data_IF_124904028322
#
_entry.id   IF_124904028322
#
_cell.length_a   1.000
_cell.length_b   1.000
_cell.length_c   1.000
_cell.angle_alpha   90.00
_cell.angle_beta   90.00
_cell.angle_gamma   90.00
#
_symmetry.space_group_name_H-M   'P 1'
#
loop_
_entity.id
_entity.type
_entity.pdbx_description
1 polymer ?
#
# COMPACT_ATOMS: atom_id res chain seq x y z
N UNK A 1 16.26 27.81 -34.68
CA UNK A 1 14.81 27.06 -34.27
C UNK A 1 15.05 25.57 -34.02
N UNK A 2 15.54 24.75 -35.35
CA UNK A 2 15.07 23.52 -35.95
C UNK A 2 15.88 22.39 -34.21
N UNK A 3 17.30 22.65 -33.95
CA UNK A 3 17.85 22.14 -32.76
C UNK A 3 17.07 22.66 -31.33
N UNK A 4 16.10 23.03 -31.16
CA UNK A 4 15.34 23.58 -30.09
C UNK A 4 14.39 22.12 -29.83
N UNK A 5 13.37 22.05 -31.20
CA UNK A 5 12.86 21.20 -31.81
C UNK A 5 12.88 19.78 -31.21
N UNK A 6 14.76 19.55 -31.77
CA UNK A 6 15.84 18.10 -31.74
C UNK A 6 15.44 17.87 -29.94
N UNK A 7 16.27 19.18 -29.53
CA UNK A 7 16.53 18.83 -28.10
C UNK A 7 14.69 18.72 -27.01
N UNK A 8 14.05 18.92 -27.31
CA UNK A 8 12.56 18.91 -27.12
C UNK A 8 12.18 17.06 -27.32
N UNK A 9 12.10 16.27 -28.46
CA UNK A 9 12.18 15.53 -29.14
C UNK A 9 13.00 14.54 -28.32
N UNK A 10 14.27 14.47 -28.27
CA UNK A 10 15.21 14.07 -26.75
C UNK A 10 14.56 13.60 -25.68
N UNK A 11 14.10 14.95 -25.19
CA UNK A 11 13.70 15.06 -23.98
C UNK A 11 12.93 14.09 -23.57
N UNK A 12 11.67 13.95 -24.63
CA UNK A 12 10.93 13.52 -24.23
C UNK A 12 10.79 11.99 -24.49
N UNK A 13 11.40 12.01 -25.50
CA UNK A 13 11.89 10.12 -25.68
C UNK A 13 12.88 10.27 -24.55
N UNK A 14 13.78 10.48 -23.78
CA UNK A 14 14.35 10.53 -22.31
C UNK A 14 12.95 9.92 -21.39
N UNK A 15 12.19 10.94 -20.84
CA UNK A 15 11.05 10.92 -19.93
C UNK A 15 10.36 9.37 -20.36
N UNK A 16 9.97 9.28 -21.84
CA UNK A 16 9.37 7.75 -22.27
C UNK A 16 10.41 6.56 -21.92
N UNK A 17 11.77 6.59 -21.94
CA UNK A 17 12.44 5.86 -21.92
C UNK A 17 12.53 5.36 -20.10
N UNK A 18 12.71 6.80 -19.39
CA UNK A 18 12.62 6.44 -18.03
C UNK A 18 11.49 5.42 -17.39
N UNK A 19 10.28 5.79 -18.31
CA UNK A 19 9.39 5.52 -17.67
C UNK A 19 8.88 3.39 -17.95
N UNK A 20 9.68 3.70 -18.92
CA UNK A 20 9.76 2.04 -19.79
C UNK A 20 10.41 1.32 -18.65
N UNK A 21 11.62 1.98 -18.25
CA UNK A 21 12.70 1.15 -17.31
C UNK A 21 12.12 1.27 -16.00
N UNK A 22 11.40 2.13 -15.40
CA UNK A 22 10.42 1.85 -14.21
C UNK A 22 9.69 0.83 -14.21
N UNK A 23 9.04 0.83 -15.68
CA UNK A 23 8.01 -0.49 -15.36
C UNK A 23 8.74 -1.78 -15.86
N UNK A 24 9.75 -1.74 -16.08
CA UNK A 24 11.07 -3.31 -16.43
C UNK A 24 11.75 -3.44 -15.09
N UNK A 25 12.00 -2.13 -14.05
CA UNK A 25 12.59 -2.93 -12.72
C UNK A 25 11.30 -3.33 -11.81
N UNK A 26 10.04 -3.03 -12.15
CA UNK A 26 9.15 -3.58 -10.97
C UNK A 26 8.66 -5.21 -11.33
N UNK A 27 8.89 -5.07 -12.84
CA UNK A 27 8.74 -6.69 -13.25
C UNK A 27 9.58 -7.62 -13.33
N UNK A 28 11.22 -6.77 -13.30
CA UNK A 28 12.14 -7.89 -12.83
C UNK A 28 12.28 -8.12 -11.21
N UNK A 29 11.41 -7.40 -10.16
CA UNK A 29 11.32 -7.63 -8.83
C UNK A 29 10.13 -8.81 -8.63
N UNK A 30 9.57 -9.03 -9.71
CA UNK A 30 8.81 -10.37 -9.75
C UNK A 30 7.34 -9.70 -9.49
N UNK A 31 6.80 -8.37 -9.85
CA UNK A 31 5.60 -7.56 -9.33
C UNK A 31 5.07 -7.47 -10.42
N UNK A 32 3.63 -7.21 -11.01
CA UNK A 32 2.98 -6.24 -11.47
C UNK A 32 3.25 -5.35 -11.04
N UNK A 33 3.30 -4.64 -12.16
CA UNK A 33 3.03 -2.65 -11.80
C UNK A 33 1.45 -2.52 -10.97
N UNK A 34 0.30 -2.94 -11.46
CA UNK A 34 -0.92 -3.07 -10.71
C UNK A 34 -0.93 -3.30 -9.54
N UNK A 35 -0.38 -4.14 -8.92
CA UNK A 35 0.00 -5.32 -7.99
C UNK A 35 0.73 -3.72 -6.67
N UNK A 36 1.36 -3.13 -7.04
CA UNK A 36 2.88 -1.77 -6.97
C UNK A 36 1.44 -0.93 -6.98
N UNK A 37 0.90 -0.60 -8.03
CA UNK A 37 0.05 0.39 -7.61
C UNK A 37 -1.46 0.36 -6.85
N UNK A 38 -1.58 -1.13 -6.12
CA UNK A 38 -2.15 -1.36 -5.17
C UNK A 38 -2.00 -1.27 -4.02
N UNK A 39 -0.49 -1.87 -3.81
CA UNK A 39 0.56 -1.69 -2.54
C UNK A 39 -0.12 -0.25 -2.14
N UNK A 40 0.42 0.52 -3.13
CA UNK A 40 0.97 2.47 -2.89
C UNK A 40 -0.26 2.84 -2.05
N UNK A 41 -1.63 2.31 -2.97
CA UNK A 41 -3.07 2.53 -2.32
C UNK A 41 -3.35 2.10 -1.16
N UNK A 42 -2.81 0.99 -0.88
CA UNK A 42 -2.94 0.00 0.17
C UNK A 42 -2.17 0.76 1.66
N UNK A 43 -1.17 1.26 1.03
CA UNK A 43 0.04 1.86 2.30
C UNK A 43 -1.08 3.01 2.62
N UNK A 44 -1.13 3.97 2.13
CA UNK A 44 -2.58 5.10 1.99
C UNK A 44 -3.15 5.11 3.29
N UNK A 45 -3.88 3.71 3.03
CA UNK A 45 -4.95 3.30 4.21
C UNK A 45 -4.53 2.70 5.20
N UNK A 46 -3.48 2.15 5.22
CA UNK A 46 -2.46 1.89 6.21
C UNK A 46 -2.28 2.84 7.36
N UNK A 47 -2.23 4.00 6.49
CA UNK A 47 -1.63 5.27 7.07
C UNK A 47 -3.00 5.76 7.70
N UNK A 48 -3.63 5.49 7.69
CA UNK A 48 -5.08 6.33 8.02
C UNK A 48 -5.65 4.84 8.97
N UNK A 49 -5.35 3.72 9.01
CA UNK A 49 -6.25 2.93 9.97
C UNK A 49 -5.26 2.92 11.33
N UNK A 50 -3.65 3.29 10.79
CA UNK A 50 -2.63 3.33 12.28
C UNK A 50 -3.33 4.32 12.80
N UNK A 51 -3.54 5.67 12.26
CA UNK A 51 -4.27 6.86 13.22
C UNK A 51 -5.80 6.63 13.54
N UNK A 52 -6.52 5.50 12.87
CA UNK A 52 -7.47 5.05 13.91
C UNK A 52 -7.58 4.21 14.85
N UNK A 53 -6.46 2.93 14.84
CA UNK A 53 -6.08 2.47 16.10
C UNK A 53 -4.85 3.14 17.01
N UNK A 54 -5.02 4.25 17.44
CA UNK A 54 -4.11 5.09 18.09
C UNK A 54 -5.49 6.29 18.57
N UNK A 55 -6.15 6.76 17.84
CA UNK A 55 -7.04 7.63 17.96
C UNK A 55 -8.50 7.11 19.03
N UNK A 56 -9.24 6.23 18.03
CA UNK A 56 -10.35 5.84 19.25
C UNK A 56 -9.96 4.25 19.42
N UNK A 57 -10.16 4.47 20.94
CA UNK A 57 -10.18 3.50 21.76
C UNK A 57 -11.68 3.01 21.98
N UNK A 58 -12.45 2.79 21.19
CA UNK A 58 -13.95 2.08 21.79
C UNK A 58 -14.60 2.14 20.20
N UNK A 59 -13.89 1.35 19.41
CA UNK A 59 -14.50 1.68 17.92
C UNK A 59 -16.16 0.73 18.05
N UNK A 60 -16.66 1.18 17.80
CA UNK A 60 -18.68 0.54 17.39
C UNK A 60 -18.65 -0.62 16.94
N UNK A 61 -19.24 -1.86 17.04
CA UNK A 61 -19.25 -2.99 16.62
C UNK A 61 -19.46 -3.16 14.95
N UNK A 62 -20.26 -1.92 14.63
CA UNK A 62 -19.85 -1.25 13.28
C UNK A 62 -19.33 -0.79 12.69
N UNK A 63 -18.30 0.00 13.21
CA UNK A 63 -16.34 -0.23 12.99
C UNK A 63 -15.60 -0.46 12.80
N UNK A 64 -15.81 -1.53 14.02
CA UNK A 64 -14.72 -3.02 13.82
C UNK A 64 -15.11 -3.43 12.42
N UNK A 65 -16.01 -3.86 12.05
CA UNK A 65 -16.54 -5.05 11.23
C UNK A 65 -15.92 -4.30 9.89
N UNK A 66 -15.97 -2.27 9.59
CA UNK A 66 -15.42 -1.82 8.63
C UNK A 66 -14.00 -1.71 8.70
N UNK A 67 -13.40 -1.26 9.99
CA UNK A 67 -11.80 -1.71 10.11
C UNK A 67 -11.27 -3.48 9.89
N UNK A 68 -11.71 -4.32 10.20
CA UNK A 68 -11.31 -5.64 9.35
C UNK A 68 -11.61 -5.86 8.17
N UNK A 69 -12.51 -5.23 7.84
CA UNK A 69 -12.69 -5.49 6.08
C UNK A 69 -11.78 -4.73 5.11
N UNK A 70 -11.38 -3.57 5.64
CA UNK A 70 -10.36 -2.70 5.25
C UNK A 70 -8.66 -2.92 5.69
N UNK A 71 -8.63 -3.34 6.93
CA UNK A 71 -7.21 -4.01 6.82
C UNK A 71 -7.09 -5.56 6.03
N UNK A 72 -8.06 -6.03 6.13
CA UNK A 72 -7.82 -7.52 5.47
C UNK A 72 -7.45 -7.22 4.00
N UNK A 73 -8.35 -5.83 3.57
CA UNK A 73 -7.66 -5.34 1.57
C UNK A 73 -6.39 -5.26 2.30
N UNK A 74 -5.86 -4.17 2.41
CA UNK A 74 -4.64 -3.76 2.39
C UNK A 74 -3.44 -4.81 2.88
N UNK A 75 -3.77 -5.82 3.99
CA UNK A 75 -3.10 -6.82 3.86
C UNK A 75 -2.47 -7.36 2.61
N UNK A 76 -3.98 -8.01 2.08
CA UNK A 76 -3.56 -8.74 0.53
C UNK A 76 -2.94 -8.27 0.25
N UNK A 77 -2.65 -6.81 -0.07
CA UNK A 77 -1.48 -5.55 -1.38
C UNK A 77 -0.70 -5.71 -0.60
N UNK A 78 -0.26 -5.78 0.55
CA UNK A 78 1.21 -5.72 1.38
C UNK A 78 1.68 -7.51 1.18
N UNK A 79 0.92 -8.44 0.86
CA UNK A 79 1.42 -9.86 0.69
C UNK A 79 1.82 -9.99 -0.75
N UNK A 80 1.34 -9.28 -1.60
CA UNK A 80 1.93 -9.34 -2.91
C UNK A 80 3.10 -8.48 -3.46
N UNK A 81 3.67 -7.93 -2.66
CA UNK A 81 4.93 -7.25 -2.96
C UNK A 81 5.62 -7.37 -1.73
N UNK A 82 7.58 -7.62 -2.29
CA UNK A 82 8.65 -7.65 -1.49
C UNK A 82 8.26 -7.17 0.03
N UNK A 83 8.67 -7.99 1.01
CA UNK A 83 8.49 -7.22 2.20
C UNK A 83 10.18 -5.81 2.39
N UNK A 84 11.13 -5.73 1.49
CA UNK A 84 12.10 -4.91 1.05
C UNK A 84 11.20 -3.26 1.33
N UNK A 85 10.04 -3.58 0.29
CA UNK A 85 9.63 -2.07 -0.03
C UNK A 85 8.88 -1.48 1.08
N UNK A 86 8.36 -2.36 2.08
CA UNK A 86 7.58 -1.70 3.36
C UNK A 86 8.06 -2.01 4.84
N UNK A 87 9.60 -2.34 4.45
CA UNK A 87 10.09 -2.68 5.81
C UNK A 87 10.12 -1.51 6.80
N UNK A 88 10.02 -0.14 6.39
CA UNK A 88 9.91 1.18 6.95
C UNK A 88 8.54 1.33 7.79
N UNK A 89 7.43 0.89 6.88
CA UNK A 89 5.90 0.94 7.60
C UNK A 89 5.68 -0.32 7.83
N UNK A 90 6.84 -1.36 8.49
CA UNK A 90 6.38 -2.83 9.26
C UNK A 90 6.22 -2.19 10.71
N UNK A 91 6.73 -1.84 10.93
CA UNK A 91 5.88 -1.18 12.95
C UNK A 91 4.44 -1.08 12.66
N UNK A 92 3.79 0.27 11.77
CA UNK A 92 2.27 0.87 11.61
C UNK A 92 1.82 -0.83 11.04
N UNK A 93 2.02 -1.39 9.81
CA UNK A 93 1.76 -2.75 9.36
C UNK A 93 1.34 -3.88 11.04
N UNK A 94 2.22 -3.81 11.53
CA UNK A 94 2.26 -4.82 12.72
C UNK A 94 0.82 -4.11 14.22
N UNK A 95 1.19 -2.76 14.38
CA UNK A 95 0.29 -2.42 15.34
C UNK A 95 -1.47 -2.67 14.56
N UNK A 96 -1.54 -2.33 13.31
CA UNK A 96 -3.03 -2.48 12.50
C UNK A 96 -2.98 -4.09 12.82
N UNK A 97 -2.13 -4.90 12.42
CA UNK A 97 -2.38 -6.16 12.49
C UNK A 97 -2.70 -7.05 14.12
N UNK A 98 -2.03 -6.40 14.81
CA UNK A 98 -2.64 -6.83 16.17
C UNK A 98 -3.69 -6.18 16.85
N UNK A 99 -4.12 -5.62 16.26
CA UNK A 99 -5.75 -4.35 16.61
C UNK A 99 -6.47 -5.15 15.70
N UNK A 100 -6.36 -5.67 14.19
CA UNK A 100 -7.13 -6.44 13.81
C UNK A 100 -7.41 -7.95 14.45
N UNK A 101 -6.09 -8.53 15.35
CA UNK A 101 -6.56 -10.23 15.42
C UNK A 101 -7.32 -9.62 17.03
N UNK A 102 -6.82 -8.61 17.97
CA UNK A 102 -7.78 -8.47 18.99
C UNK A 102 -9.64 -7.66 18.96
N UNK A 103 -9.95 -7.52 17.82
CA UNK A 103 -11.36 -7.24 17.54
C UNK A 103 -11.51 -8.39 16.92
N UNK A 104 -11.07 -9.59 16.15
CA UNK A 104 -11.56 -10.66 15.78
C UNK A 104 -11.21 -11.85 16.76
N UNK A 105 -10.39 -11.48 17.84
CA UNK A 105 -10.51 -12.46 19.61
C UNK A 105 -11.54 -12.50 20.07
N UNK A 106 -12.05 -10.69 20.22
CA UNK A 106 -12.94 -10.15 21.16
C UNK A 106 -14.41 -10.67 21.24
N UNK A 107 -14.69 -10.62 18.94
CA UNK A 107 -15.90 -11.09 18.51
C UNK A 107 -16.23 -12.71 18.70
N UNK A 108 -15.21 -13.92 18.79
CA UNK A 108 -15.10 -14.71 18.74
C UNK A 108 -15.34 -15.48 20.23
N UNK A 109 -14.72 -14.08 21.42
CA UNK A 109 -15.29 -14.68 22.68
C UNK A 109 -16.61 -14.12 23.06
N UNK A 110 -17.06 -13.38 22.39
CA UNK A 110 -18.68 -12.70 22.77
C UNK A 110 -19.70 -13.70 22.27
N UNK A 111 -19.67 -14.37 21.55
CA UNK A 111 -20.74 -15.59 20.72
C UNK A 111 -20.65 -16.86 21.36
#
# INVERSE_FOLDING_TARGET
>A
MTFIWILIYILILLVFCLIAFAVFQIKSAGMNVKDFWSFIKANETLDKLYKFSKKYQKLTPQEQVIFLSEAEKVFSAFDKVPDLLWEEEYNKYMEVLNKYKDIRVLRWTSN
#
